data_IF_637508149019
#
_entry.id   IF_637508149019
#
_cell.length_a   1.000
_cell.length_b   1.000
_cell.length_c   1.000
_cell.angle_alpha   90.00
_cell.angle_beta   90.00
_cell.angle_gamma   90.00
#
_symmetry.space_group_name_H-M   'P 1'
#
loop_
_entity.id
_entity.type
_entity.pdbx_description
1 polymer ?
#
# COMPACT_ATOMS: atom_id res chain seq x y z
N UNK A 1 -41.91 64.51 -16.27
CA UNK A 1 -41.96 63.48 -17.32
C UNK A 1 -40.90 63.37 -17.83
N UNK A 2 -39.88 62.55 -17.34
CA UNK A 2 -40.04 61.22 -17.52
C UNK A 2 -38.95 59.90 -16.76
N UNK A 3 -39.77 58.66 -16.32
CA UNK A 3 -39.39 57.63 -15.35
C UNK A 3 -38.65 56.62 -16.82
N UNK A 4 -36.99 56.33 -16.44
CA UNK A 4 -37.03 55.28 -17.08
C UNK A 4 -36.44 54.08 -15.83
N UNK A 5 -37.42 53.23 -16.11
CA UNK A 5 -37.42 51.72 -15.58
C UNK A 5 -35.79 51.11 -15.81
N UNK A 6 -34.83 50.82 -15.35
CA UNK A 6 -34.14 49.38 -15.58
C UNK A 6 -34.74 47.84 -15.39
N UNK A 7 -34.74 47.45 -16.48
CA UNK A 7 -35.34 45.51 -16.20
C UNK A 7 -34.38 44.90 -14.82
N UNK A 8 -35.07 43.72 -13.89
CA UNK A 8 -34.65 43.25 -13.12
C UNK A 8 -34.36 41.62 -13.78
N UNK A 9 -33.29 41.57 -14.50
CA UNK A 9 -32.51 40.51 -14.63
C UNK A 9 -32.44 39.22 -13.39
N UNK A 10 -33.80 38.28 -13.89
CA UNK A 10 -33.93 37.15 -12.72
C UNK A 10 -32.66 36.08 -13.22
N UNK A 11 -31.74 35.83 -12.76
CA UNK A 11 -30.61 34.72 -12.72
C UNK A 11 -31.39 33.41 -12.41
N UNK A 12 -31.81 32.88 -12.79
CA UNK A 12 -32.24 31.19 -13.01
C UNK A 12 -30.66 30.56 -12.84
N UNK A 13 -30.56 30.00 -11.37
CA UNK A 13 -29.92 29.02 -10.89
C UNK A 13 -30.58 27.74 -11.50
N UNK A 14 -29.26 26.39 -12.27
CA UNK A 14 -29.73 25.15 -12.61
C UNK A 14 -30.14 24.46 -11.34
N UNK A 15 -30.87 23.35 -11.52
CA UNK A 15 -30.81 22.77 -10.21
C UNK A 15 -29.41 21.62 -10.17
N UNK A 16 -29.10 21.82 -8.67
CA UNK A 16 -27.77 20.88 -9.04
C UNK A 16 -28.42 19.46 -8.05
N UNK A 17 -28.49 18.60 -9.38
CA UNK A 17 -28.65 17.10 -8.70
C UNK A 17 -27.32 16.42 -8.46
N UNK A 18 -27.11 16.53 -7.67
CA UNK A 18 -25.43 15.86 -6.78
C UNK A 18 -26.02 14.75 -6.43
N UNK A 19 -26.66 13.47 -7.28
CA UNK A 19 -26.35 12.26 -6.48
C UNK A 19 -25.73 11.85 -7.45
N UNK A 20 -24.62 11.73 -6.90
CA UNK A 20 -23.46 10.58 -7.09
C UNK A 20 -23.71 9.42 -6.01
N UNK A 21 -24.14 8.69 -7.43
CA UNK A 21 -24.26 6.96 -6.74
C UNK A 21 -23.27 6.29 -6.97
N UNK A 22 -22.89 6.27 -5.46
CA UNK A 22 -21.11 5.94 -5.70
C UNK A 22 -21.23 4.15 -6.03
N UNK A 23 -21.27 3.72 -7.77
CA UNK A 23 -21.46 3.06 -7.73
C UNK A 23 -20.88 1.65 -7.23
N UNK A 24 -20.99 1.03 -6.33
CA UNK A 24 -19.86 -0.88 -5.80
C UNK A 24 -21.08 -1.02 -5.18
N UNK A 25 -22.26 -1.49 -5.46
CA UNK A 25 -23.38 -2.64 -5.68
C UNK A 25 -22.74 -3.73 -6.75
N UNK A 26 -21.02 -4.30 -6.49
CA UNK A 26 -21.01 -5.56 -6.68
C UNK A 26 -21.15 -6.54 -5.76
N UNK A 27 -22.22 -7.16 -6.01
CA UNK A 27 -22.79 -8.70 -5.54
C UNK A 27 -21.76 -9.69 -5.26
N UNK A 28 -20.81 -9.85 -6.36
CA UNK A 28 -19.87 -10.76 -6.17
C UNK A 28 -18.54 -10.79 -5.15
N UNK A 29 -18.53 -9.29 -4.83
CA UNK A 29 -17.14 -9.06 -4.28
C UNK A 29 -17.55 -9.22 -2.34
N UNK A 30 -19.14 -8.86 -2.24
CA UNK A 30 -19.71 -9.08 -1.09
C UNK A 30 -19.85 -10.59 -0.63
N UNK A 31 -20.43 -11.52 -1.81
CA UNK A 31 -20.61 -12.69 -1.58
C UNK A 31 -19.24 -13.60 -1.72
N UNK A 32 -17.93 -12.90 -2.19
CA UNK A 32 -16.37 -13.28 -2.01
C UNK A 32 -16.50 -13.39 -0.50
N UNK A 33 -16.28 -12.40 0.30
CA UNK A 33 -15.84 -12.21 1.02
C UNK A 33 -17.01 -12.90 2.62
N UNK A 34 -18.08 -13.04 2.28
CA UNK A 34 -18.72 -14.18 2.79
C UNK A 34 -18.03 -15.80 2.94
N UNK A 35 -18.22 -15.97 1.81
CA UNK A 35 -17.70 -16.96 1.30
C UNK A 35 -15.84 -17.57 1.75
N UNK A 36 -15.13 -16.41 1.90
CA UNK A 36 -13.90 -16.52 1.91
C UNK A 36 -14.01 -17.00 4.12
N UNK A 37 -14.79 -16.30 4.45
CA UNK A 37 -15.37 -16.19 5.75
C UNK A 37 -14.90 -17.51 6.45
N UNK A 38 -16.00 -18.22 5.78
CA UNK A 38 -16.52 -19.95 5.88
C UNK A 38 -15.26 -20.96 5.98
N UNK A 39 -14.10 -20.20 5.14
CA UNK A 39 -13.10 -21.46 5.04
C UNK A 39 -11.90 -21.28 5.79
N UNK A 40 -11.72 -19.84 6.75
CA UNK A 40 -10.92 -20.08 7.71
C UNK A 40 -10.94 -20.92 9.04
N UNK A 41 -11.63 -22.17 8.90
CA UNK A 41 -11.26 -23.06 9.92
C UNK A 41 -10.27 -23.87 9.71
N UNK A 42 -8.75 -23.55 9.83
CA UNK A 42 -7.86 -24.08 9.39
C UNK A 42 -6.90 -23.82 10.61
N UNK A 43 -6.63 -24.46 11.94
CA UNK A 43 -5.41 -24.63 12.99
C UNK A 43 -3.77 -24.59 12.36
N UNK A 44 -3.58 -23.66 12.74
CA UNK A 44 -2.29 -23.63 12.61
C UNK A 44 -1.58 -24.23 14.09
N UNK A 45 -1.71 -25.43 13.69
CA UNK A 45 -0.50 -26.51 14.87
C UNK A 45 0.82 -26.24 14.42
N UNK A 46 1.86 -25.35 15.42
CA UNK A 46 3.11 -25.64 15.40
C UNK A 46 3.50 -26.79 15.22
N UNK A 47 4.20 -26.71 14.03
CA UNK A 47 5.20 -27.92 13.34
C UNK A 47 6.43 -27.70 14.20
N UNK A 48 6.60 -28.31 15.31
CA UNK A 48 7.88 -28.62 15.78
C UNK A 48 9.11 -29.77 14.59
N UNK A 49 10.04 -29.09 14.51
CA UNK A 49 11.13 -29.20 13.57
C UNK A 49 11.94 -30.51 13.96
N UNK A 50 11.76 -31.95 14.20
CA UNK A 50 12.11 -32.81 14.07
C UNK A 50 11.69 -34.02 13.25
N UNK A 51 12.44 -34.68 12.51
CA UNK A 51 12.19 -36.10 11.64
C UNK A 51 11.58 -36.42 10.65
N UNK A 52 12.16 -36.33 9.62
CA UNK A 52 12.45 -37.01 7.77
C UNK A 52 11.79 -38.37 8.29
N UNK A 53 11.22 -38.65 7.67
CA UNK A 53 11.04 -40.02 6.63
C UNK A 53 9.64 -39.55 5.87
N UNK A 54 9.83 -39.50 4.41
CA UNK A 54 8.78 -39.46 3.65
C UNK A 54 9.03 -40.87 2.85
N UNK A 55 7.84 -41.76 3.35
CA UNK A 55 7.46 -42.84 2.40
C UNK A 55 5.51 -42.95 1.39
N UNK A 56 5.48 -42.96 0.72
CA UNK A 56 4.20 -42.33 0.16
C UNK A 56 3.43 -41.48 -0.68
N UNK A 57 4.29 -41.55 -2.12
CA UNK A 57 3.74 -40.27 -2.61
C UNK A 57 2.14 -39.73 -2.96
N UNK A 58 1.79 -38.55 -2.56
CA UNK A 58 0.45 -37.61 -2.95
C UNK A 58 0.76 -37.13 -3.94
N UNK A 59 0.36 -37.74 -5.17
CA UNK A 59 0.21 -36.36 -6.76
C UNK A 59 -0.71 -35.63 -6.34
N UNK A 60 -0.67 -34.51 -5.42
CA UNK A 60 -1.62 -34.00 -5.56
C UNK A 60 -1.89 -32.59 -6.92
N UNK A 61 -2.73 -32.61 -7.77
CA UNK A 61 -3.35 -32.03 -8.21
C UNK A 61 -2.89 -30.56 -8.89
N UNK A 62 -1.89 -30.30 -10.18
CA UNK A 62 -1.24 -29.08 -10.50
C UNK A 62 -3.01 -28.39 -10.68
N UNK A 63 -4.11 -28.63 -11.37
CA UNK A 63 -4.84 -28.05 -11.66
C UNK A 63 -5.89 -26.64 -10.73
N UNK A 64 -5.63 -27.23 -9.77
CA UNK A 64 -6.30 -26.42 -8.24
C UNK A 64 -5.19 -25.33 -8.21
N UNK A 65 -3.83 -25.04 -8.26
CA UNK A 65 -3.24 -23.87 -7.97
C UNK A 65 -3.28 -23.31 -8.76
N UNK A 66 -3.22 -23.69 -10.46
CA UNK A 66 -3.52 -22.15 -11.47
C UNK A 66 -5.05 -21.40 -10.90
N UNK A 67 -5.75 -22.52 -10.63
CA UNK A 67 -7.38 -21.76 -10.80
C UNK A 67 -7.10 -20.45 -9.65
N UNK A 68 -6.72 -20.81 -8.45
CA UNK A 68 -6.73 -19.93 -7.57
C UNK A 68 -5.76 -18.39 -7.60
N UNK A 69 -4.40 -18.87 -8.48
CA UNK A 69 -3.12 -17.30 -8.80
C UNK A 69 -4.09 -16.69 -10.00
N UNK A 70 -5.00 -17.35 -10.35
CA UNK A 70 -5.47 -16.39 -11.63
C UNK A 70 -7.09 -15.43 -10.70
N UNK A 71 -7.51 -15.97 -9.87
CA UNK A 71 -8.17 -15.19 -9.35
C UNK A 71 -7.30 -14.05 -8.58
N UNK A 72 -6.12 -14.23 -7.91
CA UNK A 72 -5.80 -12.81 -7.19
C UNK A 72 -4.94 -12.20 -7.98
N UNK A 73 -4.63 -12.99 -9.61
CA UNK A 73 -4.25 -11.84 -10.41
C UNK A 73 -5.01 -10.47 -11.05
N UNK A 74 -6.38 -11.19 -10.86
CA UNK A 74 -7.64 -10.79 -11.29
C UNK A 74 -8.08 -9.26 -10.48
N UNK A 75 -8.17 -10.34 -8.98
CA UNK A 75 -8.27 -9.34 -7.64
C UNK A 75 -7.15 -7.72 -7.23
N UNK A 76 -5.94 -8.31 -7.85
CA UNK A 76 -4.92 -7.18 -8.04
C UNK A 76 -5.52 -6.26 -9.02
N UNK A 77 -4.98 -6.85 -10.38
CA UNK A 77 -5.81 -5.98 -11.52
C UNK A 77 -6.45 -5.09 -11.20
N UNK A 78 -7.93 -5.42 -10.35
CA UNK A 78 -8.76 -4.46 -10.50
C UNK A 78 -8.36 -3.60 -9.01
N UNK A 79 -7.51 -3.84 -8.28
CA UNK A 79 -7.37 -3.02 -6.78
C UNK A 79 -6.55 -1.87 -7.73
N UNK A 80 -5.33 -2.48 -8.37
CA UNK A 80 -4.23 -0.99 -9.27
C UNK A 80 -5.46 -0.42 -10.05
N UNK A 81 -6.40 -1.20 -10.72
CA UNK A 81 -7.15 -0.13 -12.12
C UNK A 81 -7.65 0.88 -11.53
N UNK A 82 -8.73 0.47 -10.43
CA UNK A 82 -9.52 1.70 -9.46
C UNK A 82 -8.91 2.55 -9.10
N UNK A 83 -7.20 2.50 -8.48
CA UNK A 83 -6.83 3.35 -8.16
C UNK A 83 -5.95 4.10 -8.97
N UNK A 84 -6.46 4.44 -10.43
CA UNK A 84 -5.83 5.32 -11.39
C UNK A 84 -6.19 6.38 -11.62
N UNK A 85 -7.77 6.37 -11.07
CA UNK A 85 -8.70 7.61 -10.83
C UNK A 85 -8.66 8.12 -9.45
N UNK A 86 -8.49 7.87 -8.80
CA UNK A 86 -7.99 7.96 -7.33
C UNK A 86 -7.26 9.46 -7.16
N UNK A 87 -7.75 10.19 -5.97
CA UNK A 87 -6.49 11.36 -6.07
C UNK A 87 -6.04 11.17 -4.33
N UNK A 88 -5.14 10.84 -4.03
CA UNK A 88 -4.30 10.47 -3.03
C UNK A 88 -3.91 11.80 -2.47
N UNK A 89 -4.66 12.06 -0.93
CA UNK A 89 -4.51 13.02 0.16
C UNK A 89 -3.47 12.42 1.08
N UNK A 90 -2.41 13.18 1.49
CA UNK A 90 -1.61 13.18 2.43
C UNK A 90 -2.70 13.22 4.36
N UNK A 91 -2.09 11.61 4.26
CA UNK A 91 -2.96 10.97 5.77
C UNK A 91 -4.27 10.95 5.17
N UNK A 92 -4.89 10.48 4.30
CA UNK A 92 -6.54 10.61 4.35
C UNK A 92 -6.56 9.02 3.63
N UNK A 93 -7.48 8.22 4.18
CA UNK A 93 -6.85 6.78 4.05
C UNK A 93 -8.39 6.74 2.08
N UNK A 94 -7.45 6.08 1.41
CA UNK A 94 -8.01 5.39 0.11
C UNK A 94 -9.46 4.41 -0.27
N UNK A 95 -9.84 4.62 -1.13
CA UNK A 95 -10.17 3.27 -1.57
C UNK A 95 -9.12 2.41 -2.01
N UNK A 96 -8.25 2.62 -2.78
CA UNK A 96 -7.15 2.11 -2.94
C UNK A 96 -6.27 1.32 -1.34
N UNK A 97 -6.11 2.07 -0.69
CA UNK A 97 -4.90 2.01 0.42
C UNK A 97 -6.02 0.80 1.47
N UNK A 98 -7.39 1.08 1.22
CA UNK A 98 -7.97 -0.15 1.92
C UNK A 98 -8.28 -1.50 1.73
N UNK A 99 -8.63 -1.41 0.07
CA UNK A 99 -8.74 -2.35 -0.93
C UNK A 99 -7.26 -3.69 -0.81
N UNK A 100 -6.03 -2.78 -1.14
CA UNK A 100 -4.77 -3.09 -0.99
C UNK A 100 -4.75 -3.73 0.48
N UNK A 101 -4.28 -3.01 1.11
CA UNK A 101 -4.45 -3.72 2.79
C UNK A 101 -5.28 -4.97 2.99
N UNK A 102 -6.67 -4.73 2.28
CA UNK A 102 -7.88 -6.37 2.85
C UNK A 102 -6.52 -7.36 2.32
N UNK A 103 -6.63 -6.93 0.96
CA UNK A 103 -6.26 -8.04 0.17
C UNK A 103 -4.78 -9.08 0.81
N UNK A 104 -3.74 -8.34 1.02
CA UNK A 104 -2.76 -8.68 1.76
C UNK A 104 -2.60 -9.09 2.79
N UNK A 105 -3.88 -8.56 3.77
CA UNK A 105 -4.10 -9.31 5.35
C UNK A 105 -4.76 -10.70 4.94
N UNK A 106 -5.66 -10.89 4.02
CA UNK A 106 -6.34 -11.99 3.41
C UNK A 106 -6.00 -13.30 3.14
N UNK A 107 -5.20 -12.95 2.26
CA UNK A 107 -4.16 -13.89 1.29
C UNK A 107 -2.47 -13.62 1.76
N UNK A 108 -2.03 -12.70 2.36
CA UNK A 108 -0.79 -12.74 2.78
C UNK A 108 0.64 -13.06 1.98
N UNK A 109 1.71 -13.86 1.62
CA UNK A 109 2.48 -13.79 1.01
C UNK A 109 1.96 -14.27 -0.62
N UNK A 110 1.09 -15.09 -0.74
CA UNK A 110 -0.11 -14.89 -1.94
C UNK A 110 -0.16 -13.61 -2.76
N UNK A 111 -1.08 -12.82 -1.77
CA UNK A 111 -1.01 -11.11 -2.45
C UNK A 111 0.12 -10.39 -2.83
N UNK A 112 1.53 -10.79 -1.84
CA UNK A 112 2.58 -10.33 -1.87
C UNK A 112 3.20 -10.62 -3.59
N UNK A 113 3.25 -12.56 -3.71
CA UNK A 113 3.79 -12.70 -5.29
C UNK A 113 3.15 -11.98 -6.18
N UNK A 114 1.77 -11.51 -6.04
CA UNK A 114 0.84 -10.82 -7.30
C UNK A 114 1.31 -9.57 -7.48
N UNK A 115 1.07 -8.59 -6.08
CA UNK A 115 1.58 -7.29 -6.65
C UNK A 115 2.52 -6.85 -6.25
N UNK A 116 3.75 -7.52 -5.65
CA UNK A 116 5.78 -7.17 -6.36
C UNK A 116 5.64 -6.54 -7.93
N UNK A 117 5.37 -7.80 -8.62
CA UNK A 117 5.62 -7.54 -10.22
C UNK A 117 5.03 -6.48 -10.62
N UNK A 118 3.46 -6.21 -10.35
CA UNK A 118 2.73 -4.83 -10.50
C UNK A 118 3.15 -3.60 -10.27
N UNK A 119 3.95 -3.67 -8.68
CA UNK A 119 4.21 -2.16 -8.33
C UNK A 119 5.53 -2.10 -9.01
N UNK A 120 6.62 -2.93 -9.02
CA UNK A 120 7.81 -2.86 -9.68
C UNK A 120 7.46 -2.64 -11.14
N UNK A 121 6.49 -2.58 -12.39
CA UNK A 121 6.22 -2.70 -13.69
C UNK A 121 6.24 -0.84 -14.22
N UNK A 122 7.36 -0.33 -14.98
CA UNK A 122 6.80 0.53 -15.67
C UNK A 122 5.68 1.03 -16.21
N UNK A 123 4.51 0.19 -16.36
CA UNK A 123 3.46 0.42 -16.67
C UNK A 123 2.63 0.97 -15.74
N UNK A 124 3.23 1.14 -14.40
CA UNK A 124 2.08 0.85 -12.94
C UNK A 124 2.39 3.05 -13.04
N UNK A 125 1.03 3.28 -12.92
CA UNK A 125 1.78 5.00 -12.31
C UNK A 125 2.01 5.13 -11.40
N UNK A 126 3.08 5.49 -11.29
CA UNK A 126 3.85 6.02 -10.39
C UNK A 126 3.57 6.44 -8.99
N UNK A 127 2.20 7.55 -8.84
CA UNK A 127 1.63 7.66 -7.83
C UNK A 127 0.88 6.56 -7.27
N UNK A 128 0.41 5.64 -8.09
CA UNK A 128 -0.19 4.43 -7.33
C UNK A 128 0.74 3.38 -6.92
N UNK A 129 1.84 3.74 -7.74
CA UNK A 129 2.87 2.63 -7.00
C UNK A 129 3.99 3.42 -5.82
N UNK A 130 3.47 4.59 -5.84
CA UNK A 130 4.48 5.74 -4.19
C UNK A 130 3.38 5.32 -3.65
N UNK A 131 2.00 5.40 -3.57
CA UNK A 131 1.39 5.03 -2.57
C UNK A 131 0.68 3.74 -1.86
N UNK A 132 1.13 3.09 -2.65
CA UNK A 132 1.07 0.79 -2.47
C UNK A 132 2.60 1.17 -1.68
N UNK A 133 3.70 1.74 -1.84
CA UNK A 133 4.86 1.48 -1.00
C UNK A 133 4.23 2.38 0.32
N UNK A 134 3.65 3.21 0.35
CA UNK A 134 3.16 3.99 1.93
C UNK A 134 2.64 2.97 2.37
N UNK A 135 1.44 2.59 1.97
CA UNK A 135 0.11 1.45 2.28
C UNK A 135 1.89 0.40 2.85
N UNK A 136 2.32 -0.06 2.10
CA UNK A 136 3.13 -1.36 2.29
C UNK A 136 3.98 -1.20 3.52
N UNK A 137 4.66 -0.01 3.89
CA UNK A 137 5.31 0.35 4.87
C UNK A 137 4.22 0.81 6.47
N UNK A 138 3.24 1.08 6.32
CA UNK A 138 2.20 1.28 7.42
C UNK A 138 1.41 -0.46 8.05
N UNK A 139 1.56 -1.24 7.09
CA UNK A 139 0.84 -2.42 7.52
C UNK A 139 1.88 -3.10 8.69
N UNK A 140 0.62 -3.74 9.77
CA UNK A 140 1.09 -4.81 10.60
C UNK A 140 0.64 -5.71 10.13
N UNK A 141 1.42 -6.80 9.47
CA UNK A 141 1.01 -7.41 9.30
C UNK A 141 2.52 -8.96 9.11
N UNK A 142 2.55 -9.57 10.11
CA UNK A 142 4.46 -9.94 10.14
C UNK A 142 4.85 -11.23 8.96
N UNK A 143 3.61 -12.27 8.67
CA UNK A 143 4.07 -12.97 7.57
C UNK A 143 4.37 -12.57 6.23
N UNK A 144 4.27 -11.04 5.73
CA UNK A 144 4.61 -10.37 4.80
C UNK A 144 5.55 -9.55 5.32
N UNK A 145 6.08 -9.58 6.17
CA UNK A 145 7.28 -8.38 6.47
C UNK A 145 8.24 -8.39 5.57
N UNK A 146 9.14 -9.30 5.46
CA UNK A 146 10.05 -10.02 4.23
C UNK A 146 9.58 -9.46 3.32
N UNK A 147 8.95 -9.70 2.76
CA UNK A 147 8.73 -9.21 1.27
C UNK A 147 8.66 -7.84 1.36
N UNK A 148 7.85 -7.16 2.31
CA UNK A 148 7.27 -5.67 2.20
C UNK A 148 8.94 -4.70 1.85
N UNK A 149 9.60 -5.32 3.10
CA UNK A 149 10.83 -4.55 3.58
C UNK A 149 12.07 -4.65 2.13
N UNK A 150 11.75 -5.87 1.38
CA UNK A 150 12.60 -6.10 -0.04
C UNK A 150 11.79 -5.29 -0.91
N UNK A 151 10.89 -5.48 -1.01
CA UNK A 151 10.15 -4.54 -2.20
C UNK A 151 10.79 -3.16 -2.13
N UNK A 152 10.00 -2.70 -0.40
CA UNK A 152 10.31 -0.77 -0.28
C UNK A 152 12.09 -0.72 -0.06
N UNK A 153 12.54 -1.43 -0.13
CA UNK A 153 13.89 -1.70 -0.69
C UNK A 153 14.79 -1.50 -2.09
N UNK A 154 13.75 -2.06 -2.95
CA UNK A 154 13.87 -1.90 -4.12
C UNK A 154 13.49 -0.39 -5.04
N UNK A 155 12.26 0.06 -4.02
CA UNK A 155 11.61 1.01 -4.65
C UNK A 155 12.66 2.28 -4.53
N UNK A 156 13.69 2.43 -3.25
CA UNK A 156 14.61 3.06 -3.55
C UNK A 156 15.71 3.74 -4.61
N UNK A 157 15.28 2.18 -6.09
CA UNK A 157 16.06 2.27 -6.89
C UNK A 157 15.41 2.71 -8.21
N UNK A 158 14.13 2.93 -7.86
CA UNK A 158 13.52 3.49 -8.60
C UNK A 158 13.69 4.79 -9.77
N UNK A 159 13.64 4.71 -10.97
CA UNK A 159 13.45 5.86 -11.85
C UNK A 159 13.08 7.33 -11.43
N UNK A 160 11.64 6.78 -10.91
CA UNK A 160 10.51 7.61 -10.74
C UNK A 160 10.76 8.28 -9.17
N UNK A 161 11.46 9.79 -8.82
CA UNK A 161 11.36 10.21 -7.45
C UNK A 161 10.18 10.12 -6.88
N UNK A 162 9.11 10.02 -7.55
CA UNK A 162 7.73 10.23 -6.49
C UNK A 162 7.59 8.32 -6.11
N UNK A 163 7.93 7.66 -6.83
CA UNK A 163 7.96 6.52 -6.55
C UNK A 163 9.38 5.98 -5.01
N UNK A 164 10.46 6.47 -5.38
CA UNK A 164 11.98 6.83 -4.59
C UNK A 164 11.19 7.11 -2.99
N UNK A 165 10.22 8.61 -3.34
CA UNK A 165 9.92 9.12 -2.18
C UNK A 165 8.67 8.06 -1.37
N UNK A 166 7.45 7.79 -2.10
CA UNK A 166 7.03 6.76 -1.48
C UNK A 166 7.67 5.57 -0.63
N UNK A 167 8.43 5.18 -1.51
CA UNK A 167 9.23 3.90 -0.69
C UNK A 167 10.25 4.27 0.57
N UNK A 168 11.01 5.51 0.19
CA UNK A 168 11.53 5.78 1.81
C UNK A 168 10.62 6.14 2.65
N UNK A 169 9.19 6.37 2.64
CA UNK A 169 8.59 7.30 3.86
C UNK A 169 7.93 5.58 4.15
N UNK A 170 7.77 4.35 3.03
CA UNK A 170 7.26 3.37 3.65
C UNK A 170 8.44 2.72 4.67
N UNK A 171 9.80 2.94 4.63
CA UNK A 171 10.51 2.30 5.19
C UNK A 171 10.52 3.30 6.37
N UNK A 172 10.33 4.42 6.65
CA UNK A 172 10.15 5.23 7.59
C UNK A 172 9.24 4.64 8.59
N UNK A 173 8.39 4.15 8.22
CA UNK A 173 7.33 3.86 8.57
C UNK A 173 7.48 2.02 8.86
N UNK A 174 8.17 1.34 8.34
CA UNK A 174 8.48 0.28 9.23
C UNK A 174 9.86 0.48 9.98
N UNK A 175 10.72 1.37 10.15
CA UNK A 175 11.27 2.12 11.69
C UNK A 175 12.31 0.60 11.53
N UNK A 176 12.67 -0.25 10.85
CA UNK A 176 13.77 -1.68 10.64
C UNK A 176 15.36 -0.86 10.36
N UNK A 177 16.17 -1.02 11.34
CA UNK A 177 17.28 -1.16 10.99
C UNK A 177 18.10 -1.54 9.99
N UNK A 178 17.42 -2.99 9.12
CA UNK A 178 18.09 -3.95 7.99
C UNK A 178 17.88 -2.40 6.71
N UNK A 179 17.30 -1.57 7.03
CA UNK A 179 17.08 -0.32 5.99
C UNK A 179 17.77 0.36 5.71
N UNK A 180 18.87 0.47 6.81
CA UNK A 180 20.06 1.39 7.02
C UNK A 180 20.59 1.60 5.86
N UNK A 181 21.66 0.22 5.63
CA UNK A 181 22.94 -0.16 4.41
C UNK A 181 22.01 -0.06 3.03
N UNK A 182 20.62 -0.71 2.61
CA UNK A 182 19.73 0.24 1.30
C UNK A 182 19.85 1.88 1.76
N UNK A 183 19.24 2.27 2.28
CA UNK A 183 19.43 3.97 2.49
C UNK A 183 20.37 4.46 2.61
N UNK A 184 21.85 4.56 2.72
CA UNK A 184 23.25 4.69 2.44
C UNK A 184 23.15 4.84 1.09
N UNK A 185 23.26 3.70 0.72
CA UNK A 185 23.45 3.48 -0.59
C UNK A 185 22.75 4.41 -1.96
N UNK A 186 21.40 4.55 -0.93
CA UNK A 186 20.35 5.36 -1.82
C UNK A 186 20.69 6.73 -1.50
N UNK A 187 21.07 7.12 -0.43
CA UNK A 187 21.57 8.60 -0.19
C UNK A 187 22.61 9.12 -1.24
N UNK A 188 23.96 8.18 -1.39
CA UNK A 188 24.97 8.80 -2.28
C UNK A 188 24.76 8.73 -4.08
N UNK A 189 23.53 8.34 -4.18
CA UNK A 189 22.97 8.38 -5.60
C UNK A 189 22.01 9.01 -5.54
N UNK A 190 21.26 9.47 -5.09
CA UNK A 190 19.90 9.98 -4.85
C UNK A 190 20.70 11.89 -6.01
N UNK A 191 19.79 11.83 -6.81
CA UNK A 191 20.47 13.54 -7.32
C UNK A 191 19.25 14.49 -6.72
N UNK A 192 18.34 14.80 -6.35
CA UNK A 192 17.55 15.41 -5.73
C UNK A 192 17.97 15.52 -4.03
N UNK A 193 18.07 17.03 -4.55
CA UNK A 193 18.43 17.43 -2.77
C UNK A 193 17.74 17.46 -1.68
N UNK A 194 16.52 17.42 -2.02
CA UNK A 194 15.02 17.51 -1.18
C UNK A 194 14.87 15.73 -0.41
N UNK A 195 14.61 15.02 -1.84
CA UNK A 195 14.45 14.05 -0.96
C UNK A 195 15.70 13.05 -0.34
N UNK A 196 16.88 13.35 -1.02
CA UNK A 196 18.46 13.26 -0.08
C UNK A 196 18.46 13.61 1.16
N UNK A 197 17.56 14.61 1.47
CA UNK A 197 17.84 14.89 2.55
C UNK A 197 16.37 14.34 3.73
N UNK A 198 16.01 13.83 3.17
CA UNK A 198 14.69 13.10 3.79
C UNK A 198 14.83 11.69 3.85
N UNK A 199 15.54 11.14 3.55
CA UNK A 199 15.95 9.60 3.50
C UNK A 199 17.46 9.95 4.54
N UNK A 200 18.31 10.58 4.56
CA UNK A 200 19.44 11.13 5.92
C UNK A 200 18.76 11.47 6.70
N UNK A 201 17.50 12.29 6.91
CA UNK A 201 16.31 12.53 8.30
C UNK A 201 16.53 10.80 8.86
N UNK A 202 15.81 9.96 8.12
CA UNK A 202 15.25 9.14 8.24
C UNK A 202 16.56 8.05 8.59
N UNK A 203 17.19 7.87 8.28
CA UNK A 203 18.85 7.41 8.23
C UNK A 203 19.21 7.50 9.64
N UNK A 204 19.09 8.90 10.02
CA UNK A 204 19.34 9.45 11.29
C UNK A 204 18.56 8.81 12.42
N UNK A 205 17.28 8.33 11.95
CA UNK A 205 15.99 8.11 13.08
C UNK A 205 16.58 6.66 13.47
N UNK A 206 16.74 6.21 12.10
CA UNK A 206 17.07 4.94 12.48
C UNK A 206 18.19 4.07 12.86
N UNK A 207 19.34 4.77 12.74
CA UNK A 207 20.42 5.04 13.41
C UNK A 207 20.52 5.27 15.48
N UNK A 208 19.30 5.93 15.42
CA UNK A 208 18.83 6.11 16.78
C UNK A 208 19.64 7.02 16.67
N UNK A 209 20.08 8.45 16.61
CA UNK A 209 20.49 9.76 16.65
C UNK A 209 19.74 10.67 16.53
N UNK A 210 18.03 10.36 16.71
CA UNK A 210 16.68 11.74 16.64
C UNK A 210 16.15 11.61 17.95
N UNK A 211 17.04 10.89 19.18
CA UNK A 211 16.35 10.82 20.51
C UNK A 211 16.55 12.46 20.94
N UNK A 212 16.72 13.41 20.28
CA UNK A 212 17.33 14.28 20.88
C UNK A 212 16.40 15.74 21.04
N UNK A 213 14.88 15.34 20.80
CA UNK A 213 14.03 16.55 20.72
C UNK A 213 12.89 16.11 21.74
N UNK A 214 12.70 14.70 23.09
CA UNK A 214 11.86 14.72 23.87
C UNK A 214 12.12 13.62 25.43
N UNK A 215 12.96 15.22 25.77
CA UNK A 215 13.45 15.12 27.50
C UNK A 215 13.76 16.18 28.20
N UNK A 216 12.94 17.38 27.58
CA UNK A 216 12.48 18.59 28.09
C UNK A 216 11.93 17.74 30.04
N UNK A 217 13.11 17.29 30.72
CA UNK A 217 12.77 17.03 32.10
C UNK A 217 11.82 18.67 32.66
N UNK A 218 11.36 18.81 32.46
CA UNK A 218 10.18 19.97 33.69
C UNK A 218 9.84 19.65 34.82
N UNK A 219 11.78 20.20 35.58
CA UNK A 219 11.95 20.03 36.75
C UNK A 219 11.52 21.32 37.10
N UNK A 220 10.43 21.23 37.40
CA UNK A 220 9.54 21.87 38.90
C UNK A 220 10.37 22.04 39.44
N UNK A 221 10.74 23.19 40.41
CA UNK A 221 11.21 23.55 41.95
C UNK A 221 10.21 24.12 42.40
#
# INVERSE_FOLDING_TARGET
MALHNAPIEHHILPPTDSSVATGFDNPLVENFFKNVQSVSQYQFQDIDARTVKYDGGSVESSTSSFAVSGLLDKQASLIFTGAKEEIFEDGMESDFSRNLSSFIASFGHSAMEVIIPMILSEQTNTEVASEAFRILGRLNHQTTYRDRLWLLERGLYSVSTRVRDGAVLGLAFLNDSLAIAPLKSAIERERIPELRKDMEQILAQLEGKEDGISAKKDTKK
#
